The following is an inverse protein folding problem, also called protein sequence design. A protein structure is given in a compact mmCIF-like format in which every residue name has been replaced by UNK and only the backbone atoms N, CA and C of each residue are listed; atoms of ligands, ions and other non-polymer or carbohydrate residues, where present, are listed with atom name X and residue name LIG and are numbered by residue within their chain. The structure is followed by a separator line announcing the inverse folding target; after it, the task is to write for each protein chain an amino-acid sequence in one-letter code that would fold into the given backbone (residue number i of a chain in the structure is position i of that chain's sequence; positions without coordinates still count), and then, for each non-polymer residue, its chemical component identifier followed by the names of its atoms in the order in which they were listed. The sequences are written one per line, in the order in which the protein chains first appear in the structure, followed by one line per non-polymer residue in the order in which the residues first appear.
data_IF_973104274204
#
_entry.id   IF_973104274204
#
_cell.length_a   1.000
_cell.length_b   1.000
_cell.length_c   1.000
_cell.angle_alpha   90.00
_cell.angle_beta   90.00
_cell.angle_gamma   90.00
#
_symmetry.space_group_name_H-M   'P 1'
#
loop_
_entity.id
_entity.type
_entity.pdbx_description
1 polymer ?
#
# COMPACT_ATOMS: atom_id res chain seq x y z
N UNK A 1 -25.39 -16.16 -4.24
CA UNK A 1 -23.84 -16.11 -3.37
C UNK A 1 -24.50 -16.45 -2.29
N UNK A 2 -24.19 -17.93 -1.28
CA UNK A 2 -24.47 -18.62 -0.45
C UNK A 2 -24.18 -18.24 0.69
N UNK A 3 -25.61 -17.20 1.45
CA UNK A 3 -25.46 -16.39 1.95
C UNK A 3 -25.18 -16.79 3.60
N UNK A 4 -25.78 -18.53 4.04
CA UNK A 4 -25.96 -18.79 5.11
C UNK A 4 -24.66 -19.33 5.88
N UNK A 5 -23.75 -19.80 4.29
CA UNK A 5 -22.08 -20.42 4.56
C UNK A 5 -21.36 -18.89 4.90
N UNK A 6 -21.83 -18.04 4.63
CA UNK A 6 -20.88 -16.88 4.26
C UNK A 6 -20.89 -16.34 5.52
N UNK A 7 -21.73 -16.31 6.55
CA UNK A 7 -22.79 -15.71 7.75
C UNK A 7 -21.86 -16.86 8.56
N UNK A 8 -22.04 -18.00 8.85
CA UNK A 8 -21.40 -19.55 9.60
C UNK A 8 -19.90 -19.09 9.77
N UNK A 9 -18.99 -19.00 8.71
CA UNK A 9 -17.64 -18.45 8.62
C UNK A 9 -17.36 -17.43 9.46
N UNK A 10 -18.35 -16.19 9.63
CA UNK A 10 -18.33 -15.05 9.74
C UNK A 10 -18.54 -14.86 11.37
N UNK A 11 -19.60 -15.60 12.16
CA UNK A 11 -19.60 -15.46 13.34
C UNK A 11 -19.26 -16.29 14.13
N UNK A 12 -17.99 -17.43 13.16
CA UNK A 12 -16.84 -18.29 14.37
C UNK A 12 -15.85 -17.43 14.30
N UNK A 13 -15.58 -15.67 13.95
CA UNK A 13 -15.24 -14.99 14.17
C UNK A 13 -14.98 -13.82 14.92
N UNK A 14 -16.35 -13.47 14.54
CA UNK A 14 -16.80 -12.05 15.16
C UNK A 14 -18.51 -12.84 16.33
N UNK A 15 -18.59 -12.63 17.27
CA UNK A 15 -18.79 -13.16 18.26
C UNK A 15 -19.69 -11.60 18.89
N UNK A 16 -19.55 -10.62 18.39
CA UNK A 16 -20.34 -9.35 18.50
C UNK A 16 -21.26 -8.88 17.47
N UNK A 17 -21.96 -9.84 16.51
CA UNK A 17 -22.28 -9.86 15.17
C UNK A 17 -24.01 -9.37 16.36
N UNK A 18 -24.63 -8.27 15.79
CA UNK A 18 -26.11 -8.35 16.58
C UNK A 18 -27.12 -7.76 15.30
N UNK A 19 -27.01 -7.41 14.02
CA UNK A 19 -27.61 -7.35 13.19
C UNK A 19 -27.11 -7.75 11.67
N UNK A 20 -28.24 -8.31 10.98
CA UNK A 20 -27.77 -8.40 9.96
C UNK A 20 -28.71 -8.36 8.91
N UNK A 21 -28.56 -7.74 7.47
CA UNK A 21 -29.52 -7.24 7.18
C UNK A 21 -29.38 -7.44 5.05
N UNK A 22 -30.49 -8.04 4.38
CA UNK A 22 -29.85 -8.38 3.22
C UNK A 22 -30.62 -7.59 2.16
N UNK A 23 -30.32 -6.96 0.95
CA UNK A 23 -30.86 -6.79 0.16
C UNK A 23 -30.71 -7.14 -1.22
N UNK A 24 -31.92 -7.27 -1.59
CA UNK A 24 -32.11 -7.82 -3.46
C UNK A 24 -31.44 -6.67 -4.04
N UNK A 25 -30.64 -6.47 -5.18
CA UNK A 25 -30.00 -5.57 -5.92
C UNK A 25 -29.90 -6.50 -7.38
N UNK A 26 -30.19 -5.58 -8.28
CA UNK A 26 -29.52 -5.94 -9.34
C UNK A 26 -27.68 -6.17 -9.72
N UNK A 27 -27.23 -7.11 -10.15
CA UNK A 27 -25.51 -7.23 -10.22
C UNK A 27 -25.05 -5.69 -10.75
N UNK A 28 -25.61 -4.86 -11.61
CA UNK A 28 -25.08 -3.82 -12.18
C UNK A 28 -24.91 -2.79 -11.46
N UNK A 29 -26.22 -2.62 -10.41
CA UNK A 29 -26.23 -1.84 -9.46
C UNK A 29 -25.55 -1.71 -7.85
N UNK A 30 -24.79 -3.42 -8.06
CA UNK A 30 -24.64 -3.91 -6.82
C UNK A 30 -23.76 -2.89 -6.22
N UNK A 31 -22.77 -2.09 -6.63
CA UNK A 31 -21.52 -0.97 -6.24
C UNK A 31 -21.98 0.40 -5.45
N UNK A 32 -23.29 0.64 -6.42
CA UNK A 32 -23.82 2.34 -6.41
C UNK A 32 -24.99 2.09 -4.96
N UNK A 33 -25.50 0.81 -4.62
CA UNK A 33 -26.05 0.86 -3.69
C UNK A 33 -25.48 0.34 -2.43
N UNK A 34 -24.72 -0.23 -2.61
CA UNK A 34 -23.65 -0.33 -1.16
C UNK A 34 -23.36 0.54 -0.62
N UNK A 35 -22.31 1.50 -1.73
CA UNK A 35 -22.07 3.35 -1.37
C UNK A 35 -23.00 3.54 -0.83
N UNK A 36 -24.31 3.85 -1.01
CA UNK A 36 -25.11 4.45 -0.60
C UNK A 36 -25.60 4.40 0.47
N UNK A 37 -25.48 2.50 0.99
CA UNK A 37 -26.08 1.89 2.30
C UNK A 37 -24.65 2.31 3.19
N UNK A 38 -23.50 1.92 2.84
CA UNK A 38 -22.35 2.45 3.69
C UNK A 38 -22.37 3.66 4.26
N UNK A 39 -22.72 5.06 3.33
CA UNK A 39 -22.87 6.22 4.02
C UNK A 39 -23.63 6.57 4.66
N UNK A 40 -25.11 5.78 4.37
CA UNK A 40 -26.24 6.75 5.02
C UNK A 40 -26.39 5.61 6.82
N UNK A 41 -25.41 4.46 6.59
CA UNK A 41 -25.36 4.30 7.95
C UNK A 41 -24.23 4.58 8.98
N UNK A 42 -23.20 5.05 8.08
CA UNK A 42 -22.16 6.19 9.30
C UNK A 42 -22.50 7.32 8.81
N UNK A 43 -23.95 7.71 8.42
CA UNK A 43 -24.55 9.25 9.15
C UNK A 43 -25.21 9.32 10.13
N UNK A 44 -25.33 7.89 10.38
CA UNK A 44 -26.48 7.19 11.44
C UNK A 44 -25.32 6.97 12.64
N UNK A 45 -24.10 7.10 12.93
CA UNK A 45 -23.06 6.73 13.47
C UNK A 45 -22.93 5.02 13.66
N UNK A 46 -23.31 4.13 13.11
CA UNK A 46 -23.52 2.79 12.88
C UNK A 46 -21.52 3.12 12.13
N UNK A 47 -21.04 2.53 13.16
CA UNK A 47 -19.58 1.61 12.85
C UNK A 47 -20.01 0.40 12.08
N UNK A 48 -19.68 0.19 10.51
CA UNK A 48 -19.19 -0.49 9.92
C UNK A 48 -18.04 -1.57 9.64
N UNK A 49 -17.63 -2.64 9.51
CA UNK A 49 -16.67 -3.40 9.39
C UNK A 49 -16.08 -3.99 7.94
N UNK A 50 -17.03 -3.00 7.09
CA UNK A 50 -17.05 -3.32 5.54
C UNK A 50 -15.47 -3.57 4.78
N UNK A 51 -14.89 -4.07 4.27
CA UNK A 51 -13.36 -4.45 4.07
C UNK A 51 -13.08 -4.17 2.41
N UNK A 52 -14.02 -4.36 1.99
CA UNK A 52 -14.15 -4.68 0.46
C UNK A 52 -15.08 -3.41 -0.90
N UNK A 53 -15.49 -2.32 -0.35
CA UNK A 53 -16.00 -1.09 -1.21
C UNK A 53 -15.85 0.27 -0.44
N UNK A 54 -14.88 0.35 0.64
CA UNK A 54 -14.30 1.67 0.37
C UNK A 54 -13.25 2.30 -0.33
N UNK A 55 -13.66 1.82 -1.85
CA UNK A 55 -12.32 2.36 -2.92
C UNK A 55 -13.41 3.05 -3.87
N UNK A 56 -14.06 4.34 -3.79
CA UNK A 56 -14.05 5.30 -4.90
C UNK A 56 -14.23 6.87 -4.14
N UNK A 57 -13.16 7.20 -3.49
CA UNK A 57 -13.45 9.02 -3.08
C UNK A 57 -12.94 9.81 -4.62
N UNK A 58 -14.31 9.98 -5.43
CA UNK A 58 -14.32 11.86 -6.05
C UNK A 58 -14.81 12.24 -4.54
N UNK A 59 -14.11 13.45 -4.21
CA UNK A 59 -14.41 14.40 -3.19
C UNK A 59 -13.11 14.93 -2.95
N UNK A 60 -13.17 16.01 -1.43
CA UNK A 60 -11.93 15.91 -1.01
C UNK A 60 -11.44 15.12 -0.43
N UNK A 61 -9.60 14.82 -1.22
CA UNK A 61 -9.37 13.60 -0.84
C UNK A 61 -9.06 13.34 0.42
N UNK A 62 -9.09 12.24 1.52
CA UNK A 62 -8.78 12.34 2.53
C UNK A 62 -7.38 12.62 2.99
N UNK A 63 -6.20 12.75 1.90
CA UNK A 63 -5.19 13.15 2.05
C UNK A 63 -4.72 14.68 2.09
N UNK A 64 -5.68 15.63 1.56
CA UNK A 64 -5.90 16.76 1.21
C UNK A 64 -6.54 17.36 2.60
N UNK A 65 -6.95 16.92 3.43
CA UNK A 65 -6.82 16.85 5.00
C UNK A 65 -5.79 17.17 5.99
N UNK A 66 -4.81 16.27 5.01
CA UNK A 66 -3.69 16.57 6.11
C UNK A 66 -2.21 16.74 5.43
N UNK A 67 -2.37 16.83 4.43
CA UNK A 67 -1.34 17.37 2.95
C UNK A 67 -1.94 18.54 2.41
N UNK A 68 -2.11 19.48 2.17
CA UNK A 68 -2.25 20.79 1.14
C UNK A 68 -2.06 20.28 0.01
N UNK A 69 -2.54 20.69 -1.16
CA UNK A 69 -2.54 20.29 -2.95
C UNK A 69 -1.21 21.13 -3.34
N UNK A 70 -0.42 21.81 -2.17
CA UNK A 70 0.49 22.50 -2.49
C UNK A 70 1.96 21.95 -1.79
N UNK A 71 1.62 21.35 -0.89
CA UNK A 71 2.48 20.71 -0.58
C UNK A 71 2.66 19.41 -0.87
N UNK A 72 1.60 18.53 -1.79
CA UNK A 72 1.61 17.95 -2.58
C UNK A 72 2.26 17.68 -3.91
N UNK A 73 2.33 18.87 -4.74
CA UNK A 73 2.85 19.04 -5.72
C UNK A 73 4.61 19.80 -5.52
N UNK A 74 4.62 20.55 -4.39
CA UNK A 74 6.37 20.37 -4.07
C UNK A 74 6.67 18.95 -3.70
N UNK A 75 6.23 18.25 -2.97
CA UNK A 75 7.04 16.88 -2.67
C UNK A 75 6.90 16.06 -4.16
N UNK A 76 6.14 16.34 -5.35
CA UNK A 76 5.72 15.30 -6.28
C UNK A 76 7.15 15.62 -7.45
N UNK A 77 7.21 17.28 -6.82
CA UNK A 77 8.46 18.20 -7.77
C UNK A 77 10.03 17.53 -7.14
N UNK A 78 9.62 16.80 -6.29
CA UNK A 78 10.98 16.58 -5.40
C UNK A 78 11.76 17.87 -4.36
N UNK A 79 11.10 19.06 -4.05
CA UNK A 79 11.37 20.15 -3.30
C UNK A 79 10.58 20.33 -1.90
N UNK A 80 11.81 19.18 -1.18
CA UNK A 80 11.62 18.73 -0.06
C UNK A 80 12.25 20.26 0.96
N UNK A 81 12.62 21.04 0.35
CA UNK A 81 12.74 22.28 1.19
C UNK A 81 11.57 22.80 1.72
N UNK A 82 11.88 23.13 3.44
CA UNK A 82 10.26 23.39 4.16
C UNK A 82 9.50 22.83 4.56
N UNK A 83 9.69 21.52 3.35
CA UNK A 83 8.78 20.31 3.90
C UNK A 83 8.88 19.77 5.41
N UNK A 84 8.14 20.16 6.51
CA UNK A 84 7.93 19.42 7.68
C UNK A 84 6.90 17.78 7.71
N UNK A 85 7.13 16.99 7.72
CA UNK A 85 7.23 15.58 9.09
C UNK A 85 7.36 16.01 10.25
N UNK A 86 6.37 16.82 10.84
CA UNK A 86 6.94 17.26 12.38
C UNK A 86 6.05 17.08 13.02
N UNK A 87 4.76 16.44 12.37
CA UNK A 87 3.26 15.61 13.57
C UNK A 87 3.87 14.33 14.32
N UNK A 88 3.13 14.48 15.59
CA UNK A 88 3.19 13.04 16.48
C UNK A 88 3.03 12.23 15.76
N UNK A 89 3.46 11.10 15.73
CA UNK A 89 2.88 9.74 14.96
C UNK A 89 1.45 8.79 15.63
N UNK A 90 0.50 9.14 15.40
CA UNK A 90 -0.54 8.32 15.54
C UNK A 90 -0.64 7.23 16.13
N UNK A 91 -0.95 7.30 18.01
CA UNK A 91 -0.63 6.20 18.79
C UNK A 91 -2.24 5.52 18.87
N UNK A 92 -2.41 4.67 18.18
CA UNK A 92 -3.53 3.27 18.55
C UNK A 92 -2.84 2.29 19.60
N UNK A 93 -3.26 2.26 21.11
CA UNK A 93 -2.96 1.28 21.91
C UNK A 93 -3.55 0.11 21.56
N UNK A 94 -4.93 0.06 20.68
CA UNK A 94 -5.33 -1.37 20.39
C UNK A 94 -4.94 -1.77 19.36
N UNK A 95 -4.37 -1.03 18.44
CA UNK A 95 -3.76 -1.80 17.33
C UNK A 95 -1.94 -2.28 17.84
N UNK A 96 -1.57 -1.60 19.05
CA UNK A 96 -0.39 -1.92 19.22
C UNK A 96 -0.48 -3.46 19.56
N UNK A 97 -1.68 -3.36 20.60
CA UNK A 97 -1.79 -4.62 21.48
C UNK A 97 -1.77 -6.05 20.01
N UNK A 98 -3.02 -5.87 19.30
CA UNK A 98 -3.51 -6.56 18.40
C UNK A 98 -1.85 -7.15 17.74
N UNK A 99 -0.78 -6.33 17.58
CA UNK A 99 0.07 -6.61 16.43
C UNK A 99 1.38 -7.37 17.23
N UNK A 100 1.35 -6.84 18.42
CA UNK A 100 2.67 -7.44 19.35
C UNK A 100 2.86 -8.48 19.32
N UNK A 101 2.12 -9.53 19.84
CA UNK A 101 2.80 -11.00 19.09
C UNK A 101 3.50 -10.87 17.61
N UNK A 102 2.36 -10.61 16.74
CA UNK A 102 3.53 -10.51 15.04
C UNK A 102 4.68 -9.50 15.20
N UNK A 103 4.50 -8.93 15.56
CA UNK A 103 5.79 -8.22 15.76
C UNK A 103 6.94 -8.66 16.32
N UNK A 104 6.54 -8.93 17.52
CA UNK A 104 7.70 -9.82 18.39
C UNK A 104 8.55 -11.13 17.67
N UNK A 105 7.27 -11.56 16.66
CA UNK A 105 7.89 -13.13 15.82
C UNK A 105 8.97 -12.23 14.66
N UNK A 106 8.11 -10.95 14.58
CA UNK A 106 8.56 -10.30 13.24
C UNK A 106 10.29 -9.96 13.14
N UNK A 107 10.11 -9.22 15.04
CA UNK A 107 11.78 -9.10 15.29
C UNK A 107 12.55 -10.59 15.46
N UNK A 108 12.00 -11.32 15.59
CA UNK A 108 13.33 -12.78 15.47
C UNK A 108 13.52 -13.65 14.24
N UNK A 109 12.90 -12.82 13.34
CA UNK A 109 13.54 -13.44 11.86
C UNK A 109 14.88 -12.69 11.64
N UNK A 110 15.61 -13.48 11.13
CA UNK A 110 17.17 -13.35 10.27
C UNK A 110 17.34 -12.24 10.20
N UNK A 111 16.72 -11.66 9.08
CA UNK A 111 16.80 -10.41 8.62
C UNK A 111 15.71 -9.38 9.68
N UNK A 112 15.37 -9.20 10.38
CA UNK A 112 14.29 -7.87 10.90
C UNK A 112 14.63 -7.13 10.86
N UNK A 113 16.25 -6.66 10.90
CA UNK A 113 16.73 -5.52 11.48
C UNK A 113 17.14 -4.61 9.48
N UNK A 114 17.30 -5.40 8.74
CA UNK A 114 17.38 -4.82 7.31
C UNK A 114 16.24 -4.96 6.92
N UNK A 115 15.29 -5.53 7.14
CA UNK A 115 14.06 -4.86 6.47
C UNK A 115 13.50 -4.09 7.06
N UNK A 116 13.67 -3.70 8.48
CA UNK A 116 12.98 -2.27 9.10
C UNK A 116 14.10 -1.63 8.27
N UNK A 117 15.24 -1.64 8.52
CA UNK A 117 16.10 -0.43 7.53
C UNK A 117 15.30 -0.02 6.15
N UNK A 118 15.12 -1.01 4.66
CA UNK A 118 14.33 -1.42 3.88
C UNK A 118 13.09 -0.57 3.82
N UNK A 119 12.55 -0.73 4.99
CA UNK A 119 11.13 -0.71 4.62
C UNK A 119 11.12 1.06 5.36
N UNK A 120 12.72 1.31 6.38
CA UNK A 120 12.71 3.10 6.74
C UNK A 120 12.85 3.63 5.13
N UNK A 121 13.40 3.32 4.29
CA UNK A 121 13.86 3.48 3.15
C UNK A 121 12.72 3.55 2.09
N UNK A 122 12.04 3.29 2.52
CA UNK A 122 10.68 3.12 1.25
C UNK A 122 9.81 3.87 1.88
N UNK A 123 9.78 4.16 3.05
CA UNK A 123 8.56 5.27 2.95
C UNK A 123 9.46 6.54 3.26
N UNK A 124 10.76 6.73 3.50
CA UNK A 124 11.14 8.47 2.81
C UNK A 124 10.97 8.26 1.29
N UNK A 125 11.38 7.38 0.30
CA UNK A 125 11.47 7.24 -0.75
C UNK A 125 9.89 7.49 -1.71
N UNK A 126 9.35 6.74 -1.24
CA UNK A 126 7.41 6.59 -1.85
C UNK A 126 6.56 7.79 -1.21
N UNK A 127 6.87 7.69 0.37
CA UNK A 127 5.43 7.99 0.76
C UNK A 127 5.71 9.85 1.33
N UNK A 128 4.50 10.81 0.41
CA UNK A 128 4.57 12.19 1.57
C UNK A 128 4.21 11.88 2.93
N UNK A 129 5.15 12.05 3.87
CA UNK A 129 5.37 13.06 5.20
C UNK A 129 4.86 11.63 5.62
N UNK A 130 5.41 10.59 6.37
CA UNK A 130 4.76 8.92 6.28
C UNK A 130 4.17 9.27 8.19
N UNK A 131 4.65 10.36 8.99
CA UNK A 131 4.29 10.03 10.01
C UNK A 131 3.07 10.74 9.90
N UNK A 132 2.45 12.25 9.34
CA UNK A 132 1.18 12.49 9.75
C UNK A 132 0.28 11.58 8.78
N UNK A 133 0.46 10.90 7.87
CA UNK A 133 -0.17 9.96 6.99
C UNK A 133 -0.96 8.87 7.46
N UNK A 134 0.29 8.49 8.58
CA UNK A 134 -0.22 7.04 8.71
C UNK A 134 -1.39 6.46 9.33
N UNK A 135 -1.86 5.48 8.77
CA UNK A 135 -3.49 5.16 9.33
C UNK A 135 -4.57 5.74 8.76
N UNK A 136 -4.40 7.29 8.09
CA UNK A 136 -5.24 7.82 7.47
C UNK A 136 -4.92 7.46 5.87
N UNK A 137 -3.78 7.67 5.25
CA UNK A 137 -3.60 7.26 3.90
C UNK A 137 -2.99 5.96 3.78
N UNK A 138 -2.36 5.80 4.87
CA UNK A 138 -1.59 4.13 4.74
C UNK A 138 -1.06 3.63 5.85
N UNK A 139 -0.99 2.35 5.72
CA UNK A 139 -0.78 1.55 6.70
C UNK A 139 0.57 0.45 6.58
N UNK A 140 1.03 0.12 7.41
CA UNK A 140 2.25 -1.40 7.30
C UNK A 140 1.34 -2.28 8.37
N UNK A 141 1.25 -3.90 7.57
CA UNK A 141 1.39 -5.04 8.52
C UNK A 141 2.35 -5.63 8.73
N UNK A 142 2.75 -6.55 9.58
CA UNK A 142 3.86 -7.21 9.50
C UNK A 142 3.21 -9.01 10.01
N UNK A 143 4.00 -9.70 9.07
CA UNK A 143 3.76 -11.40 9.08
C UNK A 143 2.10 -11.03 8.84
N UNK A 144 1.62 -10.12 7.75
CA UNK A 144 0.12 -10.81 7.33
C UNK A 144 -0.39 -12.10 7.34
N UNK A 145 0.40 -12.66 6.45
CA UNK A 145 -0.02 -13.95 6.11
C UNK A 145 0.61 -15.35 6.76
N UNK A 146 -0.38 -16.32 6.82
CA UNK A 146 -0.14 -17.09 7.82
C UNK A 146 0.64 -18.19 7.31
N UNK A 147 1.18 -18.34 6.20
CA UNK A 147 1.85 -18.78 5.57
C UNK A 147 4.01 -18.63 5.90
N UNK A 148 3.92 -17.33 6.41
CA UNK A 148 5.31 -17.21 6.82
C UNK A 148 5.94 -17.37 8.15
N UNK A 149 5.02 -18.08 9.01
CA UNK A 149 5.18 -18.87 10.28
C UNK A 149 6.46 -19.78 10.17
N UNK A 150 6.19 -20.74 9.31
CA UNK A 150 6.36 -22.00 9.18
C UNK A 150 7.15 -22.53 7.73
N UNK A 151 7.00 -21.70 6.34
CA UNK A 151 7.95 -21.57 5.54
C UNK A 151 8.80 -20.98 5.38
N UNK A 152 10.09 -21.40 4.48
CA UNK A 152 11.19 -20.49 4.24
C UNK A 152 10.79 -19.24 3.71
N UNK A 153 9.70 -18.98 2.74
CA UNK A 153 9.29 -17.70 2.25
C UNK A 153 7.93 -17.43 3.39
N UNK A 154 8.81 -16.17 3.73
CA UNK A 154 7.88 -15.18 5.02
C UNK A 154 7.56 -14.05 4.23
N UNK A 155 6.40 -13.55 4.17
CA UNK A 155 6.05 -12.25 3.91
C UNK A 155 6.24 -10.84 5.10
N UNK A 156 7.29 -10.66 5.57
CA UNK A 156 8.10 -9.83 6.54
C UNK A 156 6.65 -8.93 6.67
N UNK A 157 6.75 -7.62 5.97
CA UNK A 157 5.72 -6.87 6.20
C UNK A 157 5.47 -6.72 4.81
N UNK A 158 4.10 -5.52 4.81
CA UNK A 158 3.64 -5.18 3.47
C UNK A 158 2.82 -3.43 4.04
N UNK A 159 3.07 -2.54 2.85
CA UNK A 159 2.88 -1.35 3.01
C UNK A 159 1.32 -1.11 2.25
N UNK A 160 0.16 -0.74 2.40
CA UNK A 160 -0.90 -0.73 1.58
C UNK A 160 -1.15 1.16 1.78
N UNK A 161 -1.23 1.62 0.33
CA UNK A 161 -1.96 3.38 0.04
C UNK A 161 -3.80 2.61 0.11
N UNK A 162 -4.25 3.47 0.58
CA UNK A 162 -5.79 3.83 0.11
C UNK A 162 -6.24 2.33 -0.09
N UNK A 163 -5.97 0.98 0.82
CA UNK A 163 -6.32 -0.17 0.72
C UNK A 163 -5.88 -0.74 -0.75
N UNK A 164 -4.63 -0.12 -1.22
CA UNK A 164 -3.59 -0.76 -2.52
C UNK A 164 -2.55 -1.14 -1.90
N UNK A 165 -2.23 -2.13 -2.14
CA UNK A 165 -0.61 -2.98 -1.78
C UNK A 165 0.16 -3.03 -2.62
N UNK A 166 1.22 -2.17 -2.26
CA UNK A 166 1.93 -1.33 -3.28
C UNK A 166 3.29 -1.47 -2.98
N UNK A 167 3.90 -2.09 -1.82
CA UNK A 167 5.12 -2.69 -1.19
C UNK A 167 5.06 -3.89 -0.84
N UNK A 168 5.45 -5.27 -1.00
CA UNK A 168 5.56 -6.21 0.16
C UNK A 168 7.16 -6.62 -0.03
N UNK A 169 7.67 -6.78 1.44
CA UNK A 169 9.03 -7.58 2.15
C UNK A 169 8.79 -8.95 2.17
N UNK A 170 10.03 -9.36 1.83
CA UNK A 170 9.83 -11.00 2.06
C UNK A 170 11.20 -11.38 2.14
N UNK A 171 10.88 -12.76 3.21
CA UNK A 171 12.31 -13.05 3.42
C UNK A 171 12.29 -15.08 3.00
N UNK A 172 13.57 -15.27 2.07
CA UNK A 172 13.57 -16.89 1.48
C UNK A 172 14.95 -17.02 2.60
N UNK A 173 15.27 -18.03 1.40
CA UNK A 173 16.22 -19.13 1.82
C UNK A 173 17.60 -18.84 1.34
N UNK A 174 17.42 -17.52 0.20
CA UNK A 174 18.73 -16.86 -0.23
C UNK A 174 18.54 -15.52 0.33
N UNK A 175 17.65 -14.56 0.82
CA UNK A 175 17.65 -13.24 1.85
C UNK A 175 16.27 -13.11 1.97
N UNK A 176 15.88 -11.22 1.53
CA UNK A 176 15.21 -10.35 1.04
C UNK A 176 14.93 -10.44 0.19
N UNK A 177 13.56 -10.24 -0.48
CA UNK A 177 13.48 -9.66 -1.87
C UNK A 177 11.77 -9.58 -1.36
N UNK A 178 11.97 -7.97 -2.46
CA UNK A 178 10.84 -7.11 -2.30
C UNK A 178 9.92 -7.13 -3.47
N UNK A 179 8.50 -6.24 -3.51
CA UNK A 179 8.05 -6.33 -4.79
C UNK A 179 7.26 -4.96 -4.59
N UNK A 180 7.23 -4.16 -5.53
CA UNK A 180 6.66 -2.90 -5.31
C UNK A 180 5.47 -2.75 -6.71
N UNK A 181 4.54 -2.66 -6.39
CA UNK A 181 3.07 -2.37 -7.14
C UNK A 181 3.43 -0.67 -8.02
N UNK A 182 3.15 -0.89 -8.97
CA UNK A 182 4.09 0.75 -9.37
C UNK A 182 2.14 1.27 -11.05
N UNK A 183 2.20 2.25 -10.91
CA UNK A 183 1.52 2.64 -11.68
C UNK A 183 2.63 2.41 -13.49
N UNK A 184 2.04 2.37 -14.26
CA UNK A 184 2.77 2.12 -15.62
C UNK A 184 2.44 3.51 -16.31
N UNK A 185 1.67 4.47 -16.15
CA UNK A 185 1.60 5.56 -16.89
C UNK A 185 2.50 6.40 -17.01
N UNK A 186 3.42 6.51 -15.71
CA UNK A 186 4.49 7.44 -15.48
C UNK A 186 5.81 7.44 -16.17
N UNK A 187 6.15 5.56 -15.85
CA UNK A 187 7.01 4.82 -16.84
C UNK A 187 6.71 4.91 -18.57
N UNK A 188 5.55 5.15 -19.02
CA UNK A 188 5.36 4.98 -20.17
C UNK A 188 5.72 6.47 -21.14
N UNK A 189 5.17 7.55 -20.03
CA UNK A 189 5.18 8.82 -20.60
C UNK A 189 6.99 8.94 -20.62
N UNK A 190 7.61 9.16 -19.58
CA UNK A 190 9.03 8.96 -19.01
C UNK A 190 10.06 8.24 -19.94
N UNK A 191 9.69 6.85 -20.63
CA UNK A 191 10.26 5.76 -21.14
C UNK A 191 10.28 5.98 -22.32
N UNK A 192 8.66 5.74 -23.12
CA UNK A 192 8.27 5.64 -23.74
C UNK A 192 7.67 4.47 -24.17
N UNK A 193 7.75 3.88 -25.47
CA UNK A 193 6.88 2.77 -25.91
C UNK A 193 7.34 1.47 -25.45
N UNK A 194 8.96 1.27 -25.36
CA UNK A 194 9.82 0.13 -24.95
C UNK A 194 10.21 0.32 -22.93
N UNK A 195 9.63 1.39 -22.07
CA UNK A 195 9.88 1.28 -20.65
C UNK A 195 9.96 0.06 -20.49
N UNK A 196 9.49 -1.11 -20.92
CA UNK A 196 9.98 -2.58 -20.02
C UNK A 196 11.42 -3.06 -20.28
N UNK A 197 12.09 -2.64 -21.96
CA UNK A 197 13.20 -2.88 -22.35
C UNK A 197 14.29 -2.25 -21.61
N UNK A 198 14.00 -1.00 -21.56
CA UNK A 198 15.13 0.03 -20.13
C UNK A 198 15.11 -0.45 -19.23
N UNK A 199 13.66 -0.79 -18.06
CA UNK A 199 14.01 -1.12 -17.27
C UNK A 199 14.89 -2.47 -17.33
N UNK A 200 14.37 -3.69 -18.36
CA UNK A 200 15.27 -4.58 -18.21
C UNK A 200 16.75 -4.19 -18.60
N UNK A 201 17.13 -3.35 -19.91
CA UNK A 201 18.31 -2.73 -19.47
C UNK A 201 18.87 -2.18 -18.47
N UNK A 202 18.52 -1.43 -17.44
CA UNK A 202 18.41 -1.24 -16.43
C UNK A 202 18.72 -2.21 -15.37
N UNK A 203 18.93 -3.74 -15.54
CA UNK A 203 18.92 -4.81 -14.67
C UNK A 203 17.60 -4.70 -13.65
N UNK A 204 16.59 -4.69 -13.63
CA UNK A 204 15.47 -4.52 -13.26
C UNK A 204 14.65 -5.38 -13.93
N UNK A 205 14.18 -6.58 -12.38
CA UNK A 205 12.96 -7.26 -13.27
C UNK A 205 11.76 -6.70 -12.29
N UNK A 206 10.91 -6.80 -14.13
CA UNK A 206 9.45 -7.04 -13.57
C UNK A 206 8.55 -7.96 -14.34
N UNK A 207 7.02 -7.41 -13.97
CA UNK A 207 6.12 -8.80 -14.32
C UNK A 207 4.78 -7.62 -14.11
N UNK A 208 3.85 -8.04 -15.37
CA UNK A 208 3.10 -7.83 -15.37
C UNK A 208 1.67 -8.00 -14.40
N UNK A 209 2.26 -8.19 -13.19
CA UNK A 209 1.07 -8.69 -12.22
C UNK A 209 0.30 -7.59 -11.85
N UNK A 210 -1.19 -8.26 -11.61
CA UNK A 210 -2.23 -6.86 -11.33
C UNK A 210 -3.31 -7.07 -10.04
N UNK A 211 -2.39 -6.28 -9.23
CA UNK A 211 -3.78 -6.34 -7.95
C UNK A 211 -5.17 -6.15 -8.26
N UNK A 212 -5.98 -7.05 -7.85
CA UNK A 212 -6.95 -7.36 -8.33
C UNK A 212 -7.87 -5.37 -8.04
N UNK A 213 -7.53 -5.27 -6.51
CA UNK A 213 -8.22 -3.73 -6.54
C UNK A 213 -7.76 -2.57 -6.97
N UNK A 214 -6.57 -2.54 -7.50
CA UNK A 214 -5.64 -1.83 -8.14
C UNK A 214 -6.10 -1.08 -9.40
N UNK A 215 -6.83 -1.42 -10.36
CA UNK A 215 -7.46 -1.25 -11.80
C UNK A 215 -6.17 -1.47 -12.95
N UNK A 216 -6.37 -0.98 -13.64
CA UNK A 216 -6.07 -1.44 -15.18
C UNK A 216 -4.55 -0.86 -15.60
N UNK A 217 -3.98 0.28 -14.60
CA UNK A 217 -2.75 0.82 -15.13
C UNK A 217 -1.40 0.48 -13.42
N UNK A 218 -1.21 -0.49 -13.91
CA UNK A 218 -0.29 -0.97 -12.77
C UNK A 218 0.74 -2.37 -13.71
N UNK A 219 1.59 -2.51 -12.80
CA UNK A 219 2.83 -3.64 -13.15
C UNK A 219 3.43 -4.04 -11.88
N UNK A 220 4.06 -4.71 -11.39
CA UNK A 220 5.10 -5.02 -10.47
C UNK A 220 6.61 -5.05 -10.80
N UNK A 221 7.28 -4.28 -10.06
CA UNK A 221 9.14 -4.25 -9.76
C UNK A 221 9.45 -5.36 -8.65
N UNK A 222 10.59 -6.26 -9.02
CA UNK A 222 11.08 -6.92 -8.19
C UNK A 222 12.62 -6.67 -7.73
N UNK A 223 12.90 -6.41 -7.02
CA UNK A 223 14.20 -6.35 -5.95
C UNK A 223 14.51 -7.35 -5.74
N UNK A 224 15.60 -8.27 -6.07
CA UNK A 224 16.00 -9.68 -5.70
C UNK A 224 17.31 -10.08 -4.28
N UNK A 225 17.76 -8.79 -3.99
CA UNK A 225 18.40 -8.72 -2.78
C UNK A 225 18.10 -7.59 -2.39
N UNK A 226 18.46 -7.55 -0.82
CA UNK A 226 19.31 -6.18 0.25
C UNK A 226 19.55 -5.22 -1.02
N UNK A 227 20.97 -5.63 -1.25
CA UNK A 227 21.43 -4.37 -2.39
C UNK A 227 20.65 -4.17 -3.09
N UNK A 228 19.94 -4.94 -3.97
CA UNK A 228 18.78 -4.37 -5.36
C UNK A 228 18.16 -3.52 -4.44
N UNK A 229 17.19 -3.61 -3.70
CA UNK A 229 15.98 -2.98 -3.01
C UNK A 229 16.31 -1.88 -2.53
N UNK A 230 17.86 -1.93 -1.67
CA UNK A 230 18.40 -0.29 -1.18
C UNK A 230 18.83 0.64 -2.33
N UNK A 231 19.17 0.08 -3.60
CA UNK A 231 19.74 0.98 -4.62
C UNK A 231 18.67 1.49 -5.32
N UNK A 232 17.60 0.47 -5.64
CA UNK A 232 16.21 0.79 -6.18
C UNK A 232 15.61 2.01 -5.66
N UNK A 233 15.83 1.53 -4.10
CA UNK A 233 15.23 2.85 -2.92
C UNK A 233 15.84 3.97 -2.86
N UNK A 234 17.27 4.25 -3.07
CA UNK A 234 18.46 5.15 -2.98
C UNK A 234 18.41 6.14 -4.50
N UNK A 235 18.02 5.08 -5.42
CA UNK A 235 18.16 5.78 -6.83
C UNK A 235 16.83 7.04 -7.20
N UNK A 236 17.20 8.28 -6.97
CA UNK A 236 16.60 9.08 -7.15
C UNK A 236 16.73 9.36 -8.58
N UNK A 237 15.48 8.43 -9.14
CA UNK A 237 15.64 8.49 -11.12
C UNK A 237 15.41 10.60 -11.42
N UNK A 238 16.62 11.11 -11.36
CA UNK A 238 16.39 12.48 -11.93
C UNK A 238 15.29 12.42 -12.91
N UNK A 239 13.94 13.18 -12.16
CA UNK A 239 13.08 13.41 -13.20
C UNK A 239 13.29 15.10 -13.72
N UNK A 240 14.77 14.61 -14.68
CA UNK A 240 15.08 15.73 -15.67
C UNK A 240 13.86 16.15 -16.40
N UNK A 241 13.00 16.71 -16.09
CA UNK A 241 12.18 17.58 -16.41
C UNK A 241 13.01 18.54 -17.76
N UNK A 242 14.12 18.01 -18.20
CA UNK A 242 14.94 18.75 -19.11
C UNK A 242 16.14 18.29 -19.93
N UNK A 243 15.69 17.46 -20.91
CA UNK A 243 16.52 16.82 -22.17
C UNK A 243 15.65 18.15 -23.42
N UNK A 244 15.89 19.30 -23.12
CA UNK A 244 15.17 19.97 -24.22
C UNK A 244 16.13 21.06 -24.76
N UNK A 245 17.38 21.57 -23.65
CA UNK A 245 18.11 22.71 -23.71
C UNK A 245 19.42 23.01 -23.65
N UNK A 246 20.17 21.72 -24.02
CA UNK A 246 21.55 21.37 -24.49
C UNK A 246 21.60 21.07 -25.83
N UNK A 247 21.06 21.83 -26.87
CA UNK A 247 21.71 21.80 -28.21
C UNK A 247 22.50 23.14 -28.16
N UNK A 248 23.64 23.28 -27.86
CA UNK A 248 24.77 24.17 -27.66
C UNK A 248 25.88 23.56 -28.05
#
# INVERSE_FOLDING_TARGET
MDVVRRFTQHAKTHSDITHITFRTVKKTDLNEVERLVIHTLEAQGLHLRNIAHTSVVEGERDLDLVVAPEEQEQWLLGNLEGLQDAQQRIQDESLRRRSAKRFGAFMRRRNAQDALFLLGLYLQAALPFPKRTELSFWAVSCLPSDRGKDTPDALLCRVSLSMQEVFSLWEDENGLYATFHLARTPFEEDLGENWQGELTAAGWEWNDHQYGPGGHDQFQLVGQSFEDIRDMLLIRIPIESSRFLDSI
#
